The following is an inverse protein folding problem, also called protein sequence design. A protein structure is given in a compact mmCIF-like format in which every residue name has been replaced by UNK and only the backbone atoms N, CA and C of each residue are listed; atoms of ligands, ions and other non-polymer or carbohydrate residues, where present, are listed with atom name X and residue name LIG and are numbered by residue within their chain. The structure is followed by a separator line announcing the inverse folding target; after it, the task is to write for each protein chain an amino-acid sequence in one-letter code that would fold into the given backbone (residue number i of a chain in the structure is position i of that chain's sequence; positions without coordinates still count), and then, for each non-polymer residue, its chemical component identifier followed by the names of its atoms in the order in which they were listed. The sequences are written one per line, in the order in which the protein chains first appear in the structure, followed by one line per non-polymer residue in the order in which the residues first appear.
data_IF_646298314159
#
_entry.id   IF_646298314159
#
_cell.length_a   1.000
_cell.length_b   1.000
_cell.length_c   1.000
_cell.angle_alpha   90.00
_cell.angle_beta   90.00
_cell.angle_gamma   90.00
#
_symmetry.space_group_name_H-M   'P 1'
#
loop_
_entity.id
_entity.type
_entity.pdbx_description
1 polymer ?
#
# COMPACT_ATOMS: atom_id res chain seq x y z
N UNK A 1 -0.15 -7.43 -18.94
CA UNK A 1 -0.75 -6.16 -17.80
C UNK A 1 0.09 -5.50 -16.99
N UNK A 2 0.42 -4.27 -17.67
CA UNK A 2 1.11 -3.19 -16.87
C UNK A 2 2.47 -3.85 -16.73
N UNK A 3 3.78 -3.43 -17.17
CA UNK A 3 5.02 -3.53 -16.94
C UNK A 3 5.52 -2.79 -15.83
N UNK A 4 5.97 -3.45 -14.97
CA UNK A 4 6.28 -3.73 -13.29
C UNK A 4 7.51 -2.73 -13.59
N UNK A 5 7.45 -1.66 -13.93
CA UNK A 5 8.29 -0.51 -13.11
C UNK A 5 8.13 -0.34 -11.85
N UNK A 6 9.47 -0.18 -11.61
CA UNK A 6 9.40 -0.10 -9.79
C UNK A 6 9.02 1.56 -9.83
N UNK A 7 7.50 1.32 -8.79
CA UNK A 7 7.11 2.56 -8.59
C UNK A 7 7.88 3.64 -7.64
N UNK A 8 8.39 3.07 -7.12
CA UNK A 8 9.91 3.71 -6.46
C UNK A 8 10.98 4.50 -7.24
N UNK A 9 10.84 3.80 -8.49
CA UNK A 9 11.97 4.91 -9.57
C UNK A 9 11.29 5.54 -9.95
N UNK A 10 9.93 5.52 -10.48
CA UNK A 10 9.01 6.21 -11.25
C UNK A 10 8.68 7.56 -10.28
N UNK A 11 8.29 7.25 -9.24
CA UNK A 11 8.36 8.92 -8.08
C UNK A 11 9.69 9.17 -7.55
N UNK A 12 11.19 8.83 -8.02
CA UNK A 12 12.18 9.56 -7.91
C UNK A 12 12.18 10.45 -8.59
N UNK A 13 11.83 9.79 -10.41
CA UNK A 13 12.52 10.09 -11.24
C UNK A 13 11.91 11.60 -12.09
N UNK A 14 10.23 11.31 -11.77
CA UNK A 14 9.06 12.12 -12.13
C UNK A 14 8.95 13.32 -11.14
N UNK A 15 8.68 13.46 -10.15
CA UNK A 15 8.73 14.00 -8.59
C UNK A 15 9.43 15.51 -8.94
N UNK A 16 8.20 16.37 -9.13
CA UNK A 16 8.91 17.88 -9.42
C UNK A 16 9.09 18.53 -7.58
N UNK A 17 8.65 17.85 -6.73
CA UNK A 17 8.65 18.42 -5.50
C UNK A 17 7.85 19.57 -5.20
N UNK A 18 6.46 19.57 -5.72
CA UNK A 18 5.10 20.25 -5.90
C UNK A 18 4.62 20.73 -4.46
N UNK A 19 4.47 19.54 -3.76
CA UNK A 19 3.87 19.57 -2.34
C UNK A 19 2.38 19.70 -2.20
N UNK A 20 1.69 19.54 -3.31
CA UNK A 20 0.63 19.73 -3.58
C UNK A 20 0.27 18.37 -2.91
N UNK A 21 0.34 17.08 -2.87
CA UNK A 21 0.07 16.03 -1.90
C UNK A 21 0.26 16.19 -0.37
N UNK A 22 1.37 16.85 -0.11
CA UNK A 22 1.36 17.17 1.16
C UNK A 22 0.36 17.85 2.05
N UNK A 23 -0.48 18.90 1.19
CA UNK A 23 -1.55 19.25 1.25
C UNK A 23 -3.07 19.11 1.28
N UNK A 24 -3.03 18.14 0.50
CA UNK A 24 -4.60 17.58 0.49
C UNK A 24 -4.39 15.62 1.10
N UNK A 25 -3.28 15.76 1.66
CA UNK A 25 -3.68 14.21 2.61
C UNK A 25 -3.11 14.25 3.44
N UNK A 26 -3.98 13.88 4.74
CA UNK A 26 -4.09 14.16 6.26
C UNK A 26 -3.01 13.53 6.91
N UNK A 27 -2.38 12.21 5.89
CA UNK A 27 -1.09 11.14 6.29
C UNK A 27 -0.10 12.16 5.98
N UNK A 28 0.43 12.86 5.05
CA UNK A 28 1.47 13.64 4.40
C UNK A 28 1.13 14.81 4.96
N UNK A 29 0.39 15.38 5.44
CA UNK A 29 0.35 16.71 6.43
C UNK A 29 0.53 16.28 7.94
N UNK A 30 0.36 15.01 8.48
CA UNK A 30 0.86 14.67 9.57
C UNK A 30 1.86 14.97 10.07
N UNK A 31 2.74 13.99 8.87
CA UNK A 31 4.47 13.78 9.52
C UNK A 31 5.05 15.20 8.89
N UNK A 32 4.43 16.02 7.76
CA UNK A 32 5.29 16.81 7.12
C UNK A 32 6.24 16.60 6.38
N UNK A 33 6.16 15.34 5.45
CA UNK A 33 6.23 15.01 4.53
C UNK A 33 5.80 14.92 3.18
N UNK A 34 6.64 14.87 2.00
CA UNK A 34 6.34 15.21 0.43
C UNK A 34 6.25 13.37 -0.20
N UNK A 35 5.02 13.13 -0.98
CA UNK A 35 5.63 11.72 -1.44
C UNK A 35 6.78 11.29 -1.72
N UNK A 36 7.97 11.85 -2.22
CA UNK A 36 9.49 11.89 -2.61
C UNK A 36 9.69 11.40 -1.06
N UNK A 37 9.80 11.98 -0.17
CA UNK A 37 10.56 11.34 1.04
C UNK A 37 10.13 10.16 1.79
N UNK A 38 8.32 10.30 1.55
CA UNK A 38 8.06 8.67 2.04
C UNK A 38 8.36 7.48 1.34
N UNK A 39 9.09 7.87 -0.03
CA UNK A 39 9.97 6.58 0.04
C UNK A 39 10.75 6.02 0.33
N UNK A 40 11.67 6.52 1.05
CA UNK A 40 12.45 6.47 1.92
C UNK A 40 11.86 5.84 3.18
N UNK A 41 11.22 6.58 3.70
CA UNK A 41 10.31 6.53 4.83
C UNK A 41 9.29 5.45 5.26
N UNK A 42 9.82 3.97 5.11
CA UNK A 42 9.52 2.59 5.29
C UNK A 42 8.58 2.44 6.72
N UNK A 43 9.36 3.19 7.56
CA UNK A 43 8.54 3.21 8.99
C UNK A 43 7.24 3.44 8.68
N UNK A 44 6.74 4.55 7.94
CA UNK A 44 5.62 4.85 7.74
C UNK A 44 4.77 4.41 6.84
N UNK A 45 4.90 3.26 6.48
CA UNK A 45 4.23 2.58 5.20
C UNK A 45 2.66 2.33 6.08
N UNK A 46 2.36 1.54 7.28
CA UNK A 46 0.59 1.16 7.40
C UNK A 46 -0.14 2.58 7.97
N UNK A 47 1.10 3.81 8.16
CA UNK A 47 0.28 5.02 8.46
C UNK A 47 -0.49 5.86 6.92
N UNK A 48 -0.44 5.14 6.08
CA UNK A 48 -1.05 5.86 5.00
C UNK A 48 -2.55 5.15 4.96
N UNK A 49 -3.46 5.52 4.74
CA UNK A 49 -4.94 5.23 4.68
C UNK A 49 -5.24 4.83 3.26
N UNK A 50 -4.69 5.10 2.25
CA UNK A 50 -4.98 4.34 1.02
C UNK A 50 -5.99 5.05 0.26
N UNK A 51 -6.16 6.52 0.78
CA UNK A 51 -7.39 7.12 0.15
C UNK A 51 -7.09 7.62 -1.01
N UNK A 52 -5.93 7.38 -2.01
CA UNK A 52 -5.76 7.56 -3.71
C UNK A 52 -5.67 9.17 -3.50
N UNK A 53 -5.83 10.41 -3.01
CA UNK A 53 -5.95 11.88 -2.86
C UNK A 53 -4.91 12.65 -3.51
N UNK A 54 -3.34 11.69 -3.24
CA UNK A 54 -2.21 12.12 -3.54
C UNK A 54 -2.28 11.38 -5.13
N UNK A 55 -2.83 10.75 -5.64
CA UNK A 55 -2.84 10.47 -7.11
C UNK A 55 -3.28 11.36 -7.84
N UNK A 56 -4.93 11.56 -6.95
CA UNK A 56 -5.79 13.04 -7.84
C UNK A 56 -5.40 14.36 -8.41
N UNK A 57 -4.27 14.45 -7.62
CA UNK A 57 -4.03 15.83 -7.49
C UNK A 57 -2.39 16.03 -7.94
N UNK A 58 -2.26 15.04 -8.17
CA UNK A 58 -0.70 14.73 -8.84
C UNK A 58 -0.46 15.21 -10.32
N UNK A 59 0.05 16.04 -10.63
CA UNK A 59 0.47 17.02 -12.03
C UNK A 59 1.15 15.42 -12.66
N UNK A 60 1.93 14.73 -12.09
CA UNK A 60 2.33 13.50 -12.65
C UNK A 60 1.86 12.52 -12.74
N UNK A 61 0.57 12.27 -12.33
CA UNK A 61 -0.18 11.01 -11.54
C UNK A 61 0.80 9.99 -11.36
N UNK A 62 1.83 10.77 -9.82
CA UNK A 62 2.00 9.67 -8.99
C UNK A 62 1.11 9.26 -7.73
N UNK A 63 0.84 7.58 -7.58
CA UNK A 63 0.56 6.71 -6.51
C UNK A 63 1.16 7.16 -5.53
N UNK A 64 0.52 7.82 -4.34
CA UNK A 64 1.18 7.12 -3.03
C UNK A 64 0.81 5.87 -2.51
N UNK A 65 -0.37 5.33 -3.03
CA UNK A 65 -1.06 4.51 -2.38
C UNK A 65 -0.65 2.79 -3.04
N UNK A 66 0.01 3.21 -4.23
CA UNK A 66 0.50 1.85 -4.51
C UNK A 66 1.98 2.05 -4.10
N UNK A 67 2.85 3.39 -3.73
CA UNK A 67 3.96 3.15 -3.19
C UNK A 67 3.78 2.28 -1.56
N UNK A 68 2.71 2.88 -0.86
CA UNK A 68 2.32 2.45 0.24
C UNK A 68 1.95 0.96 0.58
N UNK A 69 1.72 0.49 -0.64
CA UNK A 69 0.99 -0.81 -1.12
C UNK A 69 2.19 -1.71 -1.16
N UNK A 70 3.00 -1.49 -2.33
CA UNK A 70 4.78 -2.38 -2.40
C UNK A 70 5.48 -1.98 -1.65
N UNK A 71 5.18 -0.49 -0.68
CA UNK A 71 6.40 -1.08 0.51
C UNK A 71 5.89 -2.28 1.43
N UNK A 72 4.31 -2.50 1.69
CA UNK A 72 3.72 -3.37 2.75
C UNK A 72 4.23 -5.01 2.03
N UNK A 73 4.06 -5.07 1.01
CA UNK A 73 4.45 -6.14 0.07
C UNK A 73 5.37 -7.08 0.24
N UNK A 74 6.66 -6.27 0.41
CA UNK A 74 7.84 -6.37 0.02
C UNK A 74 8.41 -6.32 1.90
N UNK A 75 8.20 -6.05 2.95
CA UNK A 75 8.30 -6.53 4.52
C UNK A 75 6.82 -6.54 5.34
N UNK A 76 6.12 -7.46 4.57
CA UNK A 76 4.60 -7.36 5.85
C UNK A 76 4.58 -7.33 7.22
N UNK A 77 3.56 -6.87 8.11
CA UNK A 77 3.81 -7.07 9.16
C UNK A 77 2.86 -8.03 9.85
N UNK A 78 3.75 -8.92 10.97
CA UNK A 78 2.92 -10.09 11.91
C UNK A 78 2.55 -11.47 11.23
N UNK A 79 3.05 -11.35 9.59
CA UNK A 79 2.81 -12.70 8.70
C UNK A 79 2.86 -13.69 9.73
N UNK A 80 4.29 -14.22 10.34
CA UNK A 80 4.60 -15.26 11.32
C UNK A 80 3.43 -15.77 12.07
N UNK A 81 3.15 -14.73 12.75
CA UNK A 81 2.45 -15.32 14.04
C UNK A 81 0.85 -15.50 13.54
N UNK A 82 0.36 -14.64 12.03
CA UNK A 82 -0.45 -14.63 11.60
C UNK A 82 -0.91 -16.04 11.04
N UNK A 83 0.17 -16.74 10.22
CA UNK A 83 0.32 -17.87 9.50
C UNK A 83 0.01 -18.83 10.49
N UNK A 84 0.57 -18.99 11.61
CA UNK A 84 0.72 -19.54 13.05
C UNK A 84 -0.95 -20.18 13.21
N UNK A 85 -1.47 -19.14 13.70
CA UNK A 85 -2.53 -18.93 14.26
C UNK A 85 -3.54 -19.27 13.09
N UNK A 86 -3.43 -18.88 11.92
CA UNK A 86 -4.51 -19.36 10.75
C UNK A 86 -4.23 -21.04 10.82
N UNK A 87 -3.29 -21.76 10.58
CA UNK A 87 -2.82 -22.74 10.14
C UNK A 87 -3.72 -23.98 11.39
N UNK A 88 -3.77 -23.24 12.43
CA UNK A 88 -4.34 -24.32 13.45
C UNK A 88 -5.67 -23.75 14.11
N UNK A 89 -6.48 -22.72 12.81
CA UNK A 89 -7.70 -22.61 12.69
C UNK A 89 -8.84 -23.82 12.37
N UNK A 90 -9.67 -24.11 13.46
CA UNK A 90 -10.42 -25.31 13.21
C UNK A 90 -11.77 -25.04 11.98
N UNK A 91 -11.70 -23.87 11.60
CA UNK A 91 -12.42 -23.54 10.47
C UNK A 91 -11.37 -23.27 8.91
N UNK A 92 -9.75 -23.59 9.17
CA UNK A 92 -8.92 -23.21 8.18
C UNK A 92 -9.40 -24.18 6.74
N UNK A 93 -9.79 -23.21 5.47
CA UNK A 93 -9.66 -23.93 4.19
C UNK A 93 -8.15 -24.32 4.07
N UNK A 94 -8.08 -25.53 4.50
CA UNK A 94 -6.79 -26.13 4.34
C UNK A 94 -6.85 -26.65 2.64
N UNK A 95 -8.13 -26.61 1.93
CA UNK A 95 -8.01 -26.91 0.45
C UNK A 95 -6.70 -26.77 -0.56
N UNK A 96 -6.33 -27.50 -1.17
CA UNK A 96 -5.05 -26.84 -2.20
C UNK A 96 -5.68 -26.31 -3.03
N UNK A 97 -6.67 -26.21 -3.59
CA UNK A 97 -7.62 -25.01 -4.30
C UNK A 97 -8.00 -23.50 -3.92
N UNK A 98 -7.05 -22.75 -4.45
CA UNK A 98 -7.80 -20.98 -3.94
C UNK A 98 -8.99 -21.11 -5.08
N UNK A 99 -10.20 -21.02 -3.74
CA UNK A 99 -11.24 -20.75 -4.45
C UNK A 99 -11.69 -19.20 -4.34
N UNK A 100 -11.93 -18.53 -5.32
CA UNK A 100 -11.71 -17.05 -5.26
C UNK A 100 -13.14 -16.41 -4.80
N UNK A 101 -13.61 -16.55 -4.10
CA UNK A 101 -14.88 -15.63 -3.19
C UNK A 101 -15.53 -17.13 -1.95
N UNK A 102 -14.87 -16.58 -0.75
CA UNK A 102 -15.74 -16.64 0.54
C UNK A 102 -17.65 -17.54 -0.06
N UNK A 103 -17.98 -18.14 0.03
CA UNK A 103 -19.39 -18.40 -0.02
C UNK A 103 -19.75 -17.83 1.31
N UNK A 104 -19.55 -16.74 1.99
CA UNK A 104 -20.84 -16.94 2.97
C UNK A 104 -21.92 -15.66 2.91
N UNK A 105 -22.71 -15.67 2.56
CA UNK A 105 -24.02 -15.47 2.93
C UNK A 105 -24.59 -15.93 1.28
N UNK A 106 -25.81 -16.79 1.90
CA UNK A 106 -26.78 -17.19 0.49
C UNK A 106 -27.60 -18.67 0.97
N UNK A 107 -27.87 -18.77 2.13
CA UNK A 107 -29.41 -19.38 2.71
C UNK A 107 -29.83 -18.85 3.98
#
# INVERSE_FOLDING_TARGET
MGDQKNIVSKIKDECIRCDICKNNCGFLKKYNINLLEFVNRKDLRYSCFLCNKCESVCPKNLSGRDLALDMRKKKPKGVVKTKFIKNNYKFSNNSKKKIKRFALFGM
#
